data_IF_153152851659
#
_entry.id   IF_153152851659
#
_cell.length_a   1.000
_cell.length_b   1.000
_cell.length_c   1.000
_cell.angle_alpha   90.00
_cell.angle_beta   90.00
_cell.angle_gamma   90.00
#
_symmetry.space_group_name_H-M   'P 1'
#
loop_
_entity.id
_entity.type
_entity.pdbx_description
1 polymer ?
#
# COMPACT_ATOMS: atom_id res chain seq x y z
N UNK A 1 -10.27 -7.33 -12.82
CA UNK A 1 -11.60 -7.21 -11.60
C UNK A 1 -12.58 -8.32 -12.38
N UNK A 2 -12.34 -9.34 -11.51
CA UNK A 2 -13.87 -10.43 -12.15
C UNK A 2 -14.72 -9.88 -11.77
N UNK A 3 -15.70 -10.29 -12.72
CA UNK A 3 -16.72 -10.00 -13.01
C UNK A 3 -18.26 -10.13 -11.37
N UNK A 4 -18.68 -9.18 -10.70
CA UNK A 4 -19.72 -9.29 -10.16
C UNK A 4 -20.61 -10.17 -10.54
N UNK A 5 -21.27 -11.21 -9.78
CA UNK A 5 -22.40 -11.68 -10.65
C UNK A 5 -23.72 -11.63 -9.39
N UNK A 6 -24.84 -12.07 -9.93
CA UNK A 6 -26.28 -11.62 -9.18
C UNK A 6 -25.94 -13.01 -7.91
N UNK A 7 -24.99 -13.34 -8.16
CA UNK A 7 -25.09 -15.06 -7.00
C UNK A 7 -24.96 -14.34 -5.69
N UNK A 8 -25.40 -14.72 -4.46
CA UNK A 8 -25.39 -14.45 -3.12
C UNK A 8 -23.58 -15.00 -3.03
N UNK A 9 -22.85 -15.36 -3.51
CA UNK A 9 -21.71 -16.41 -3.70
C UNK A 9 -20.87 -15.64 -4.45
N UNK A 10 -19.52 -14.70 -4.60
CA UNK A 10 -18.99 -14.50 -5.71
C UNK A 10 -17.32 -14.74 -5.50
N UNK A 11 -16.24 -15.32 -6.06
CA UNK A 11 -14.82 -14.84 -6.09
C UNK A 11 -15.04 -13.49 -6.85
N UNK A 12 -14.47 -12.23 -5.90
CA UNK A 12 -14.64 -11.03 -6.91
C UNK A 12 -12.84 -10.43 -7.10
N UNK A 13 -11.72 -11.60 -5.96
CA UNK A 13 -10.40 -11.29 -6.80
C UNK A 13 -9.81 -13.15 -6.51
N UNK A 14 -8.92 -12.79 -7.60
CA UNK A 14 -7.81 -14.00 -8.01
C UNK A 14 -6.23 -13.52 -8.17
N UNK A 15 -5.54 -14.10 -7.04
CA UNK A 15 -4.23 -14.14 -7.58
C UNK A 15 -3.23 -15.38 -7.03
N UNK A 16 -2.64 -15.89 -8.08
CA UNK A 16 -1.79 -16.95 -8.32
C UNK A 16 -0.55 -16.82 -7.47
N UNK A 17 -0.27 -17.22 -6.54
CA UNK A 17 1.19 -17.90 -6.47
C UNK A 17 1.70 -19.34 -6.78
N UNK A 18 2.81 -19.28 -6.76
CA UNK A 18 3.27 -20.67 -7.31
C UNK A 18 3.04 -21.69 -6.76
N UNK A 19 2.97 -21.99 -4.91
CA UNK A 19 2.14 -22.79 -4.48
C UNK A 19 1.03 -23.11 -3.79
N UNK A 20 -0.01 -21.82 -3.91
CA UNK A 20 -0.78 -21.30 -3.48
C UNK A 20 -1.63 -20.27 -4.45
N UNK A 21 -2.97 -19.71 -4.20
CA UNK A 21 -3.73 -19.02 -4.55
C UNK A 21 -4.79 -18.15 -3.68
N UNK A 22 -4.46 -17.22 -3.52
CA UNK A 22 -5.32 -16.19 -2.86
C UNK A 22 -6.97 -15.80 -3.56
N UNK A 23 -8.14 -15.77 -2.63
CA UNK A 23 -9.30 -15.32 -3.33
C UNK A 23 -9.97 -14.54 -2.43
N UNK A 24 -10.64 -13.72 -2.66
CA UNK A 24 -11.59 -12.87 -2.32
C UNK A 24 -13.15 -13.35 -2.45
N UNK A 25 -13.95 -13.76 -2.11
CA UNK A 25 -15.02 -14.24 -1.57
C UNK A 25 -16.09 -13.21 -0.73
N UNK A 26 -16.83 -12.98 -1.83
CA UNK A 26 -18.27 -12.09 -1.30
C UNK A 26 -19.37 -13.68 -1.15
N UNK A 27 -19.68 -13.49 0.20
CA UNK A 27 -20.82 -14.02 0.87
C UNK A 27 -21.94 -13.22 1.07
N UNK A 28 -23.01 -12.94 0.61
CA UNK A 28 -24.70 -12.28 0.86
C UNK A 28 -25.63 -13.17 1.21
N UNK A 29 -25.13 -14.36 1.44
CA UNK A 29 -26.24 -15.57 1.88
C UNK A 29 -26.81 -15.52 3.52
N UNK A 30 -26.29 -15.13 4.43
CA UNK A 30 -26.63 -14.61 5.52
C UNK A 30 -28.11 -13.26 5.03
N UNK A 31 -29.05 -13.93 6.33
CA UNK A 31 -30.07 -12.57 6.16
C UNK A 31 -29.59 -11.64 6.83
N UNK A 32 -28.88 -11.25 7.81
CA UNK A 32 -29.00 -10.18 8.95
C UNK A 32 -27.16 -9.25 8.41
N UNK A 33 -26.82 -10.08 7.78
CA UNK A 33 -25.13 -9.53 7.18
C UNK A 33 -24.42 -10.44 6.34
N UNK A 34 -23.65 -9.83 5.79
CA UNK A 34 -22.69 -10.45 4.70
C UNK A 34 -21.14 -10.34 4.82
N UNK A 35 -20.87 -11.49 4.31
CA UNK A 35 -18.89 -11.33 4.66
C UNK A 35 -18.14 -11.25 3.47
N UNK A 36 -17.20 -11.02 3.43
CA UNK A 36 -16.08 -10.76 2.99
C UNK A 36 -15.34 -11.64 3.51
N UNK A 37 -15.01 -13.08 2.70
CA UNK A 37 -14.00 -14.13 2.77
C UNK A 37 -12.58 -14.22 2.27
N UNK A 38 -11.26 -13.93 2.47
CA UNK A 38 -9.78 -14.16 1.99
C UNK A 38 -9.85 -15.50 2.20
N UNK A 39 -9.34 -16.60 1.09
CA UNK A 39 -9.21 -17.75 0.96
C UNK A 39 -7.83 -18.30 0.70
N UNK A 40 -6.91 -18.47 1.74
CA UNK A 40 -5.54 -19.49 1.42
C UNK A 40 -6.52 -20.74 0.57
N UNK A 41 -5.88 -20.88 -0.52
CA UNK A 41 -6.19 -22.39 -1.48
C UNK A 41 -4.84 -22.74 -1.43
N UNK A 42 -4.39 -23.95 -0.74
CA UNK A 42 -3.32 -24.48 -0.85
C UNK A 42 -3.08 -25.37 -2.33
N UNK A 43 -2.66 -25.27 -3.25
CA UNK A 43 -2.78 -25.92 -4.27
C UNK A 43 -2.25 -27.45 -4.46
N UNK A 44 -1.00 -27.94 -3.41
CA UNK A 44 -0.87 -29.08 -3.31
C UNK A 44 -2.11 -30.22 -2.73
N UNK A 45 -2.65 -29.27 -1.44
CA UNK A 45 -3.63 -30.20 -0.81
C UNK A 45 -4.82 -30.17 -1.42
N UNK A 46 -5.19 -29.57 -2.34
CA UNK A 46 -6.59 -28.89 -3.10
C UNK A 46 -7.37 -28.32 -1.50
N UNK A 47 -6.60 -27.85 -0.39
CA UNK A 47 -7.38 -27.32 1.22
C UNK A 47 -7.75 -25.72 0.60
N UNK A 48 -8.78 -25.25 0.54
CA UNK A 48 -8.71 -23.89 0.77
C UNK A 48 -9.15 -23.52 3.08
N UNK A 49 -8.85 -22.46 3.05
CA UNK A 49 -8.46 -22.20 4.49
C UNK A 49 -9.12 -20.75 4.43
N UNK A 50 -9.74 -20.40 5.44
CA UNK A 50 -10.33 -19.03 5.61
C UNK A 50 -9.25 -18.23 6.85
N UNK A 51 -9.10 -17.25 5.87
CA UNK A 51 -7.39 -16.33 6.35
C UNK A 51 -7.99 -15.09 6.95
N UNK A 52 -9.01 -14.48 6.29
CA UNK A 52 -9.46 -13.15 7.10
C UNK A 52 -11.23 -12.92 6.67
N UNK A 53 -11.01 -12.38 7.23
CA UNK A 53 -13.12 -12.12 7.15
C UNK A 53 -13.40 -10.37 8.01
N UNK A 54 -14.43 -10.31 7.02
CA UNK A 54 -14.65 -8.62 7.37
C UNK A 54 -16.52 -9.05 7.30
N UNK A 55 -17.13 -8.73 7.94
CA UNK A 55 -18.40 -9.11 8.19
C UNK A 55 -19.18 -7.49 8.15
N UNK A 56 -19.99 -7.21 7.26
CA UNK A 56 -21.06 -6.15 7.26
C UNK A 56 -22.84 -6.26 7.64
N UNK A 57 -23.42 -5.61 7.92
CA UNK A 57 -24.64 -5.97 8.16
C UNK A 57 -25.30 -5.06 7.58
N UNK A 58 -26.78 -6.07 6.96
CA UNK A 58 -27.58 -5.91 6.03
C UNK A 58 -28.33 -5.03 6.57
N UNK A 59 -28.53 -3.64 7.18
CA UNK A 59 -29.15 -2.68 7.42
C UNK A 59 -29.76 -1.91 6.11
N UNK A 60 -30.83 -1.04 6.43
CA UNK A 60 -31.66 0.13 5.22
C UNK A 60 -30.60 0.76 4.63
N UNK A 61 -29.28 1.17 5.10
CA UNK A 61 -28.24 1.91 4.67
C UNK A 61 -28.07 0.69 3.30
N UNK A 62 -27.55 -0.79 3.77
CA UNK A 62 -26.94 -1.60 2.63
C UNK A 62 -28.59 -1.90 1.42
N UNK A 63 -29.78 -2.26 2.31
CA UNK A 63 -30.33 -2.27 1.04
C UNK A 63 -30.88 -1.40 0.50
N UNK A 64 -30.63 0.03 0.40
CA UNK A 64 -30.80 0.92 -0.39
C UNK A 64 -29.68 1.50 -1.43
N UNK A 65 -28.55 0.94 -0.87
CA UNK A 65 -27.41 1.26 -1.85
C UNK A 65 -27.46 -0.04 -2.25
N UNK A 66 -27.45 -1.11 -1.71
CA UNK A 66 -28.17 -2.38 -3.26
C UNK A 66 -29.22 -2.42 -4.32
N UNK A 67 -30.29 -1.36 -3.63
CA UNK A 67 -31.31 -1.16 -5.07
C UNK A 67 -31.42 -0.30 -5.49
N UNK A 68 -30.05 0.79 -5.88
CA UNK A 68 -29.46 1.61 -6.54
C UNK A 68 -28.03 1.42 -7.28
N UNK A 69 -27.98 -0.01 -7.00
CA UNK A 69 -26.05 -0.83 -7.57
C UNK A 69 -24.98 0.28 -6.56
N UNK A 70 -25.35 0.32 -5.69
CA UNK A 70 -24.39 0.74 -4.75
C UNK A 70 -24.33 0.16 -3.13
N UNK A 71 -24.08 -1.08 -3.51
CA UNK A 71 -23.41 -1.98 -2.64
C UNK A 71 -22.26 -1.78 -2.20
N UNK A 72 -22.14 -2.57 -0.84
CA UNK A 72 -21.10 -2.99 -0.06
C UNK A 72 -19.64 -3.51 -0.94
N UNK A 73 -20.12 -4.42 -1.78
CA UNK A 73 -19.01 -5.19 -3.12
C UNK A 73 -18.64 -4.02 -3.74
N UNK A 74 -18.53 -2.96 -3.56
CA UNK A 74 -17.58 -1.97 -4.60
C UNK A 74 -16.80 -1.43 -3.80
N UNK A 75 -16.71 -1.66 -2.36
CA UNK A 75 -16.11 -0.84 -1.21
C UNK A 75 -15.39 -1.45 -0.61
N UNK A 76 -15.04 -3.45 -1.01
CA UNK A 76 -14.00 -3.95 -0.27
C UNK A 76 -13.35 -4.99 -1.59
N UNK A 77 -11.82 -4.59 -1.65
CA UNK A 77 -10.84 -4.62 -2.32
C UNK A 77 -9.66 -5.74 -2.01
N UNK A 78 -9.56 -6.28 -2.19
CA UNK A 78 -7.66 -7.03 -2.18
C UNK A 78 -6.32 -5.89 -3.26
N UNK A 79 -6.15 -4.75 -2.71
CA UNK A 79 -5.00 -4.79 -3.45
C UNK A 79 -4.31 -5.19 -4.08
N UNK A 80 -3.35 -6.04 -3.15
CA UNK A 80 -2.34 -7.44 -3.73
C UNK A 80 -1.55 -8.23 -2.32
N UNK A 81 -1.81 -9.03 -2.35
CA UNK A 81 -0.90 -10.08 -1.88
C UNK A 81 0.46 -10.42 -1.95
N UNK A 82 1.06 -10.29 -0.86
CA UNK A 82 2.57 -10.80 -1.41
C UNK A 82 3.16 -11.94 -0.23
N UNK A 83 3.75 -12.82 -0.91
CA UNK A 83 4.39 -13.81 0.37
C UNK A 83 6.05 -13.71 0.18
N UNK A 84 5.77 -13.39 1.83
CA UNK A 84 7.07 -13.24 2.46
C UNK A 84 8.06 -14.54 3.54
N UNK A 85 8.83 -14.83 3.08
CA UNK A 85 9.11 -16.07 3.55
C UNK A 85 7.77 -16.91 3.99
N UNK A 86 7.59 -17.02 5.61
CA UNK A 86 6.68 -17.85 5.95
C UNK A 86 5.27 -17.34 6.10
N UNK A 87 5.12 -15.83 5.33
CA UNK A 87 4.35 -15.22 6.22
C UNK A 87 3.27 -14.69 4.43
N UNK A 88 1.83 -14.21 4.64
CA UNK A 88 1.24 -13.77 3.73
C UNK A 88 0.91 -12.42 4.19
N UNK A 89 1.61 -11.38 3.75
CA UNK A 89 0.96 -10.04 3.48
C UNK A 89 0.25 -9.89 2.59
N UNK A 90 -1.31 -8.89 3.19
CA UNK A 90 -2.21 -8.81 2.10
C UNK A 90 -2.60 -7.51 2.34
N UNK A 91 -2.87 -6.54 1.21
CA UNK A 91 -3.09 -4.86 1.56
C UNK A 91 -4.37 -5.02 0.90
N UNK A 92 -5.50 -4.33 1.47
CA UNK A 92 -7.07 -4.37 1.34
C UNK A 92 -7.10 -2.36 1.06
N UNK A 93 -7.95 -1.93 0.51
CA UNK A 93 -8.85 -1.06 0.23
C UNK A 93 -10.22 -1.12 0.75
N UNK A 94 -10.81 -0.75 1.84
CA UNK A 94 -12.23 -1.15 2.26
C UNK A 94 -12.79 0.15 2.95
N UNK A 95 -14.00 0.59 2.48
CA UNK A 95 -14.80 1.59 2.89
C UNK A 95 -14.02 2.87 2.98
N UNK A 96 -13.05 3.72 2.37
CA UNK A 96 -12.36 4.24 2.76
C UNK A 96 -10.89 4.54 3.55
N UNK A 97 -10.93 2.79 3.80
CA UNK A 97 -10.17 2.81 4.96
C UNK A 97 -8.76 1.57 4.08
N UNK A 98 -7.60 2.13 4.42
CA UNK A 98 -6.45 0.84 3.72
C UNK A 98 -5.82 0.39 4.85
N UNK A 99 -6.19 -1.45 4.97
CA UNK A 99 -5.55 -2.21 6.04
C UNK A 99 -4.75 -3.48 5.29
N UNK A 100 -3.36 -3.22 6.30
CA UNK A 100 -2.55 -4.79 5.82
C UNK A 100 -3.32 -5.77 6.11
N UNK A 101 -3.19 -7.44 6.34
CA UNK A 101 -3.32 -8.57 6.95
C UNK A 101 -1.72 -9.04 6.72
N UNK A 102 -1.28 -9.24 7.61
CA UNK A 102 -0.08 -10.44 7.63
C UNK A 102 -0.46 -12.07 8.35
N UNK A 103 -0.37 -12.51 7.79
CA UNK A 103 -1.13 -13.96 8.19
C UNK A 103 0.26 -14.51 8.16
N UNK A 104 0.69 -15.51 9.08
CA UNK A 104 1.54 -16.65 9.46
C UNK A 104 0.60 -17.86 8.66
N UNK A 105 1.76 -18.45 7.86
CA UNK A 105 1.00 -19.26 7.15
C UNK A 105 1.74 -21.17 8.18
N UNK A 106 2.30 -20.71 9.29
CA UNK A 106 2.75 -21.66 9.92
C UNK A 106 1.86 -21.60 10.85
N UNK A 107 1.51 -20.72 11.83
CA UNK A 107 0.57 -21.00 13.08
C UNK A 107 -0.69 -20.85 12.73
N UNK A 108 -0.82 -19.88 11.07
CA UNK A 108 -2.44 -19.94 10.99
C UNK A 108 -3.02 -18.94 11.30
N UNK A 109 -2.14 -17.97 12.26
CA UNK A 109 -2.65 -16.80 12.84
C UNK A 109 -2.55 -15.15 11.88
N UNK A 110 -3.32 -14.25 12.19
CA UNK A 110 -3.18 -12.95 11.72
C UNK A 110 -3.19 -11.79 12.49
N UNK A 111 -2.70 -10.72 12.17
CA UNK A 111 -2.38 -9.50 12.95
C UNK A 111 -3.08 -8.33 11.51
N UNK A 112 -3.48 -7.59 12.25
CA UNK A 112 -3.90 -6.58 11.22
C UNK A 112 -3.64 -5.23 11.68
N UNK A 113 -3.61 -4.21 10.02
CA UNK A 113 -3.01 -2.99 10.30
C UNK A 113 -3.69 -2.00 9.65
N UNK A 114 -3.96 -0.82 10.31
CA UNK A 114 -5.11 -0.09 9.62
C UNK A 114 -3.65 1.75 9.49
N UNK A 115 -3.05 1.32 7.71
CA UNK A 115 -2.17 2.41 7.17
C UNK A 115 -2.83 3.08 6.37
N UNK A 116 -3.83 3.08 6.66
CA UNK A 116 -4.70 4.93 5.83
C UNK A 116 -6.31 5.46 5.94
N UNK A 117 -6.44 5.91 5.88
CA UNK A 117 -7.90 6.58 5.21
C UNK A 117 -7.89 7.60 4.09
N UNK A 118 -8.98 7.78 3.26
CA UNK A 118 -9.12 8.67 2.40
C UNK A 118 -10.53 8.99 2.12
N UNK A 119 -11.45 10.38 2.29
CA UNK A 119 -12.40 10.55 1.83
C UNK A 119 -13.34 9.94 1.02
N UNK A 120 -14.30 8.55 1.36
CA UNK A 120 -15.20 8.35 0.86
C UNK A 120 -16.45 9.04 0.81
N UNK A 121 -16.87 9.40 -0.58
CA UNK A 121 -18.06 10.69 -0.89
C UNK A 121 -18.55 9.49 -1.23
N UNK A 122 -19.94 8.78 -0.56
CA UNK A 122 -21.05 7.58 -1.74
C UNK A 122 -20.54 6.67 -2.20
N UNK A 123 -21.31 6.57 -2.65
CA UNK A 123 -21.56 4.65 -2.81
C UNK A 123 -21.23 4.42 -4.53
N UNK A 124 -21.14 5.62 -5.31
CA UNK A 124 -20.94 5.52 -6.81
C UNK A 124 -19.59 5.58 -7.03
N UNK A 125 -18.54 5.57 -6.25
CA UNK A 125 -17.30 6.14 -6.59
C UNK A 125 -16.62 4.24 -6.56
N UNK A 126 -16.12 3.92 -7.95
CA UNK A 126 -15.17 3.06 -8.10
C UNK A 126 -14.33 3.17 -7.51
N UNK A 127 -13.69 2.07 -6.34
CA UNK A 127 -12.27 2.18 -5.61
C UNK A 127 -11.45 1.74 -7.01
N UNK A 128 -10.32 2.60 -6.65
CA UNK A 128 -8.73 2.53 -7.60
C UNK A 128 -7.79 2.66 -7.13
N UNK A 129 -6.93 1.46 -6.75
CA UNK A 129 -5.37 1.47 -6.20
C UNK A 129 -4.51 1.31 -7.15
N UNK A 130 -3.55 1.45 -6.78
CA UNK A 130 -1.78 1.38 -7.22
C UNK A 130 -1.16 0.70 -6.23
N UNK A 131 -0.24 0.23 -6.28
CA UNK A 131 1.02 -0.51 -5.02
C UNK A 131 2.30 -0.66 -5.47
N UNK A 132 2.97 -0.52 -4.98
CA UNK A 132 4.53 -0.74 -5.76
C UNK A 132 4.80 -1.28 -4.70
N UNK A 133 5.94 -1.89 -4.64
CA UNK A 133 6.50 -2.41 -3.68
C UNK A 133 7.83 -3.21 -4.01
N UNK A 134 9.03 -3.40 -2.71
CA UNK A 134 10.40 -3.83 -3.21
C UNK A 134 10.21 -4.46 -1.99
N UNK A 135 11.24 -5.85 -1.66
CA UNK A 135 11.92 -6.39 -0.92
C UNK A 135 13.32 -5.94 -0.81
N UNK A 136 13.87 -5.52 0.33
CA UNK A 136 15.06 -4.59 0.57
C UNK A 136 15.80 -5.14 2.02
N UNK A 137 16.86 -5.88 2.33
CA UNK A 137 17.35 -6.08 3.38
C UNK A 137 16.35 -7.03 4.17
N UNK A 138 16.13 -7.39 3.65
CA UNK A 138 14.57 -8.01 4.42
C UNK A 138 13.57 -7.33 4.76
N UNK A 139 13.59 -5.94 4.14
CA UNK A 139 12.50 -5.06 5.00
C UNK A 139 11.53 -5.27 4.21
N UNK A 140 10.18 -5.01 3.88
CA UNK A 140 9.53 -5.01 2.56
C UNK A 140 8.70 -3.72 2.48
N UNK A 141 9.25 -2.81 1.93
CA UNK A 141 9.04 -1.27 1.61
C UNK A 141 7.59 -0.83 0.67
N UNK A 142 6.53 -0.05 0.70
CA UNK A 142 5.58 -0.38 -0.18
C UNK A 142 4.90 1.50 -0.53
N UNK A 143 4.38 1.35 -1.43
CA UNK A 143 4.03 2.64 -1.70
C UNK A 143 2.83 1.97 -2.24
N UNK A 144 1.70 2.83 -1.59
CA UNK A 144 0.24 2.48 -2.05
C UNK A 144 -0.71 4.03 -2.54
N UNK A 145 -1.24 3.86 -3.80
CA UNK A 145 -1.89 4.91 -3.86
C UNK A 145 -3.56 4.49 -3.59
N UNK A 146 -4.34 4.98 -2.99
CA UNK A 146 -6.20 4.50 -3.14
C UNK A 146 -6.94 4.84 -2.69
N UNK A 147 -7.95 4.84 -3.35
CA UNK A 147 -9.11 6.13 -3.03
C UNK A 147 -10.23 5.61 -4.43
N UNK A 148 -11.13 6.96 -4.34
CA UNK A 148 -11.76 7.02 -5.39
C UNK A 148 -11.53 7.23 -6.54
N UNK A 149 -12.24 6.62 -7.87
CA UNK A 149 -11.51 6.69 -9.28
C UNK A 149 -12.15 8.63 -9.48
N UNK A 150 -12.61 9.10 -9.06
CA UNK A 150 -12.74 10.90 -9.28
C UNK A 150 -13.20 11.19 -8.20
N UNK A 151 -12.25 10.92 -7.02
CA UNK A 151 -12.29 11.68 -5.63
C UNK A 151 -10.91 11.41 -5.28
N UNK A 152 -10.79 11.65 -4.12
CA UNK A 152 -9.35 12.00 -3.01
C UNK A 152 -8.80 10.78 -3.26
N UNK A 153 -7.21 10.37 -2.95
CA UNK A 153 -6.74 9.37 -2.78
C UNK A 153 -5.91 9.40 -1.87
N UNK A 154 -5.85 8.95 -1.00
CA UNK A 154 -4.66 8.38 0.19
C UNK A 154 -3.38 7.94 -0.64
N UNK A 155 -2.57 8.70 -0.73
CA UNK A 155 -1.18 8.77 -0.48
C UNK A 155 -0.51 7.73 0.51
N UNK A 156 0.16 6.68 0.64
CA UNK A 156 0.54 5.68 2.06
C UNK A 156 1.82 5.34 1.62
N UNK A 157 3.45 5.76 2.19
CA UNK A 157 4.38 5.18 2.57
C UNK A 157 4.73 4.52 3.97
N UNK A 158 5.29 3.15 3.06
CA UNK A 158 5.48 2.65 4.77
C UNK A 158 6.40 1.53 4.50
N UNK A 159 7.08 0.56 5.52
CA UNK A 159 7.41 -0.57 5.63
C UNK A 159 6.82 -1.60 6.42
N UNK A 160 6.80 -2.78 6.41
CA UNK A 160 6.89 -3.97 7.05
C UNK A 160 7.98 -4.66 7.50
N UNK A 161 8.27 -5.18 8.50
CA UNK A 161 9.32 -6.20 8.81
C UNK A 161 9.05 -7.71 9.05
N UNK A 162 8.89 -8.46 8.13
CA UNK A 162 8.41 -9.56 7.99
C UNK A 162 8.77 -10.25 9.87
N UNK A 163 10.41 -10.25 10.02
CA UNK A 163 10.82 -10.81 11.11
C UNK A 163 10.29 -10.55 12.36
N UNK A 164 9.81 -9.17 12.74
CA UNK A 164 9.14 -8.67 14.06
C UNK A 164 7.46 -8.85 14.17
N UNK A 165 7.17 -9.07 12.55
CA UNK A 165 5.70 -8.51 12.67
C UNK A 165 5.63 -7.35 12.87
N UNK A 166 5.63 -6.20 12.49
CA UNK A 166 5.87 -4.90 12.85
C UNK A 166 5.66 -3.89 11.54
N UNK A 167 4.87 -2.95 11.50
CA UNK A 167 4.40 -1.97 10.29
C UNK A 167 4.47 -0.75 10.68
N UNK A 168 4.78 -0.07 9.67
CA UNK A 168 5.26 1.31 9.99
C UNK A 168 4.90 1.92 9.05
N UNK A 169 4.27 3.41 8.81
CA UNK A 169 3.06 4.03 7.73
C UNK A 169 3.32 5.46 8.15
N UNK A 170 3.33 6.36 6.99
CA UNK A 170 3.29 7.56 6.91
C UNK A 170 2.05 7.80 6.00
N UNK A 171 1.03 8.96 6.09
CA UNK A 171 0.61 9.27 5.61
C UNK A 171 0.77 11.09 4.84
N UNK A 172 1.43 11.26 3.77
CA UNK A 172 1.38 12.52 3.76
C UNK A 172 0.54 13.81 3.64
N UNK A 173 0.84 14.56 4.83
CA UNK A 173 -0.53 15.55 4.64
C UNK A 173 -1.33 16.36 3.72
N UNK A 174 -0.46 16.58 2.21
CA UNK A 174 -1.38 16.91 1.52
C UNK A 174 -1.65 16.26 0.58
N UNK A 175 -1.97 14.79 0.90
CA UNK A 175 -2.49 13.81 0.34
C UNK A 175 -4.01 13.79 0.26
N UNK A 176 -4.58 14.74 1.38
CA UNK A 176 -5.93 14.95 1.71
C UNK A 176 -6.72 15.98 0.64
N UNK A 177 -6.45 16.53 -0.12
CA UNK A 177 -6.98 17.59 -0.57
C UNK A 177 -6.00 18.68 -1.73
N UNK A 178 -5.48 17.85 -2.74
CA UNK A 178 -4.52 18.88 -3.46
C UNK A 178 -5.70 18.93 -4.62
N UNK A 179 -5.68 20.25 -5.15
CA UNK A 179 -6.98 20.51 -6.33
C UNK A 179 -5.75 20.48 -7.62
N UNK A 180 -6.77 19.62 -8.63
CA UNK A 180 -6.16 19.82 -9.87
C UNK A 180 -5.14 20.83 -10.81
N UNK A 181 -5.90 22.24 -9.80
CA UNK A 181 -5.54 23.34 -10.32
C UNK A 181 -3.74 23.93 -10.21
N UNK A 182 -2.69 22.61 -9.31
CA UNK A 182 -1.58 22.76 -9.14
C UNK A 182 -0.69 22.13 -9.80
N UNK A 183 -0.82 21.75 -11.03
CA UNK A 183 -0.44 21.10 -12.00
C UNK A 183 0.94 21.76 -12.57
N UNK A 184 0.62 23.21 -12.90
CA UNK A 184 1.49 23.81 -14.38
C UNK A 184 2.79 24.28 -13.44
N UNK A 185 3.66 23.84 -12.37
CA UNK A 185 4.98 24.05 -12.34
C UNK A 185 5.98 22.90 -11.97
N UNK A 186 6.44 22.35 -13.29
CA UNK A 186 6.90 21.11 -13.44
C UNK A 186 8.54 20.95 -12.82
N UNK A 187 8.67 22.25 -12.94
CA UNK A 187 10.26 22.40 -12.55
C UNK A 187 10.46 22.91 -10.74
N UNK A 188 9.66 23.94 -10.05
CA UNK A 188 9.98 24.46 -9.26
C UNK A 188 9.85 23.40 -7.83
N UNK A 189 9.21 22.07 -8.05
CA UNK A 189 8.72 20.71 -7.28
C UNK A 189 9.50 20.22 -6.96
N UNK A 190 11.10 20.39 -7.32
CA UNK A 190 12.38 19.44 -6.43
C UNK A 190 12.71 19.96 -5.15
N UNK A 191 11.78 20.31 -4.79
CA UNK A 191 12.11 21.01 -3.24
C UNK A 191 11.41 19.82 -2.38
N UNK A 192 12.77 19.73 -1.15
CA UNK A 192 12.34 18.71 -0.39
C UNK A 192 11.15 18.69 0.38
N UNK A 193 10.32 17.78 0.48
CA UNK A 193 9.47 17.73 1.13
C UNK A 193 9.49 17.12 2.71
N UNK A 194 10.12 18.37 3.59
CA UNK A 194 9.72 18.29 4.93
C UNK A 194 9.88 17.47 5.49
N UNK A 195 7.78 17.40 5.45
CA UNK A 195 7.73 16.44 6.82
C UNK A 195 7.77 14.73 6.30
N UNK A 196 7.67 14.89 5.48
CA UNK A 196 8.15 13.48 4.64
C UNK A 196 9.72 12.91 5.00
N UNK A 197 10.21 13.88 5.23
CA UNK A 197 12.12 13.84 5.01
C UNK A 197 12.06 13.62 6.54
N UNK A 198 11.34 14.05 7.75
CA UNK A 198 11.32 14.03 8.63
C UNK A 198 10.87 12.81 9.34
N UNK A 199 9.63 12.22 8.60
CA UNK A 199 9.20 10.52 8.78
C UNK A 199 9.68 9.79 8.74
N UNK A 200 11.27 10.03 6.90
CA UNK A 200 11.80 8.81 6.42
C UNK A 200 12.60 8.94 7.51
N UNK A 201 13.42 10.20 7.80
CA UNK A 201 14.51 10.07 8.80
C UNK A 201 14.25 8.99 10.36
N UNK A 202 13.59 9.95 11.14
CA UNK A 202 12.84 8.75 12.08
C UNK A 202 12.77 7.26 11.68
N UNK A 203 12.12 6.82 10.48
CA UNK A 203 12.30 5.66 10.26
C UNK A 203 13.03 5.18 10.28
N UNK A 204 14.22 5.50 9.75
CA UNK A 204 15.68 4.80 9.20
C UNK A 204 16.35 4.76 10.58
N UNK A 205 16.55 5.52 11.66
CA UNK A 205 16.86 6.07 13.12
C UNK A 205 16.24 4.97 13.72
N UNK A 206 15.03 4.34 13.57
CA UNK A 206 14.24 3.58 14.37
C UNK A 206 14.59 2.09 13.81
N UNK A 207 14.87 1.66 12.62
CA UNK A 207 15.46 0.73 12.04
C UNK A 207 16.80 0.42 11.74
N UNK A 208 17.66 1.32 12.80
CA UNK A 208 18.95 1.21 12.94
C UNK A 208 19.98 1.06 11.64
N UNK A 209 19.22 1.92 10.57
CA UNK A 209 19.74 2.13 8.98
C UNK A 209 20.40 3.33 9.04
N UNK A 210 20.05 4.21 9.86
CA UNK A 210 20.75 5.90 10.09
C UNK A 210 21.23 5.86 11.29
N UNK A 211 22.27 6.73 11.74
CA UNK A 211 22.47 7.14 12.98
C UNK A 211 21.79 8.79 13.28
N UNK A 212 21.44 8.75 14.71
CA UNK A 212 20.76 10.22 15.21
C UNK A 212 21.07 11.71 14.36
N UNK A 213 22.04 11.56 13.78
CA UNK A 213 22.99 12.99 13.96
C UNK A 213 22.97 12.99 11.85
N UNK A 214 22.56 12.16 11.23
CA UNK A 214 22.64 12.53 9.81
C UNK A 214 21.70 13.52 9.07
N UNK A 215 22.56 14.11 8.31
CA UNK A 215 21.51 15.16 7.35
C UNK A 215 20.62 14.34 6.10
N UNK A 216 19.22 13.78 6.45
CA UNK A 216 18.74 12.79 5.29
C UNK A 216 17.41 13.53 5.04
N UNK A 217 17.64 13.94 3.81
CA UNK A 217 16.51 14.99 3.45
C UNK A 217 15.94 13.35 2.33
N UNK A 218 14.63 14.02 2.06
CA UNK A 218 13.57 13.41 1.02
C UNK A 218 13.31 13.76 0.20
N UNK A 219 13.38 13.26 -0.74
CA UNK A 219 13.00 13.80 -1.91
C UNK A 219 11.58 13.30 -2.86
N UNK A 220 10.70 13.22 -2.33
CA UNK A 220 9.23 12.46 -2.93
C UNK A 220 8.58 13.51 -3.63
N UNK A 221 8.37 12.56 -4.74
CA UNK A 221 7.40 13.41 -6.19
C UNK A 221 5.89 12.16 -5.90
N UNK A 222 4.91 13.05 -6.11
CA UNK A 222 4.05 12.55 -6.43
C UNK A 222 2.90 12.39 -7.86
N UNK A 223 2.65 11.80 -8.68
CA UNK A 223 2.24 11.34 -10.27
C UNK A 223 2.43 12.22 -11.11
N UNK A 224 3.47 13.54 -11.20
CA UNK A 224 4.06 14.05 -12.14
C UNK A 224 4.89 13.42 -13.25
N UNK A 225 6.24 12.80 -12.41
CA UNK A 225 7.13 12.07 -13.13
C UNK A 225 7.58 11.50 -12.03
N UNK A 226 6.92 9.94 -12.71
CA UNK A 226 7.57 8.58 -13.10
C UNK A 226 8.35 8.12 -11.89
N UNK A 227 8.83 8.37 -10.78
CA UNK A 227 9.85 8.15 -9.34
C UNK A 227 9.09 7.84 -7.91
N UNK A 228 9.46 7.08 -7.84
CA UNK A 228 9.12 6.88 -6.24
C UNK A 228 10.42 6.44 -5.34
N UNK A 229 10.73 7.30 -4.69
CA UNK A 229 12.41 7.35 -3.90
C UNK A 229 12.37 6.93 -3.10
N UNK A 230 13.22 6.28 -2.27
CA UNK A 230 13.44 6.05 -0.82
C UNK A 230 14.66 5.92 -0.61
N UNK A 231 15.19 6.60 0.31
CA UNK A 231 16.78 6.61 0.92
C UNK A 231 16.78 6.23 2.27
N UNK A 232 18.15 5.52 2.31
CA UNK A 232 18.90 4.97 3.63
C UNK A 232 19.89 4.84 3.69
N UNK A 233 20.73 5.39 4.56
CA UNK A 233 22.49 5.39 4.77
C UNK A 233 23.21 4.17 5.10
N UNK A 234 24.55 3.82 4.16
CA UNK A 234 24.79 2.98 3.87
C UNK A 234 26.89 3.47 5.22
N UNK A 235 27.04 2.96 6.14
CA UNK A 235 28.30 3.05 6.84
C UNK A 235 28.58 4.60 6.74
N UNK A 236 27.76 5.52 7.22
CA UNK A 236 27.40 6.61 8.37
C UNK A 236 28.21 8.21 6.97
N UNK A 237 28.12 7.52 5.79
CA UNK A 237 28.67 8.37 4.92
C UNK A 237 28.50 8.11 3.40
N UNK A 238 26.90 7.39 3.38
CA UNK A 238 26.50 7.62 1.85
C UNK A 238 25.21 6.90 2.16
N UNK A 239 24.65 8.02 1.36
CA UNK A 239 22.72 7.80 1.05
C UNK A 239 22.29 6.77 -0.10
N UNK A 240 22.48 5.83 0.17
CA UNK A 240 21.77 4.80 -0.79
C UNK A 240 20.27 5.24 -1.20
N UNK A 241 20.21 5.35 -2.14
CA UNK A 241 18.83 5.44 -3.26
C UNK A 241 18.15 4.52 -3.46
N UNK A 242 16.99 4.39 -2.58
CA UNK A 242 16.08 2.58 -3.39
C UNK A 242 14.87 3.61 -4.03
N UNK A 243 15.11 3.80 -5.63
CA UNK A 243 14.31 4.71 -6.75
C UNK A 243 13.14 3.37 -7.55
N UNK A 244 12.25 3.35 -7.72
CA UNK A 244 11.01 3.07 -8.63
C UNK A 244 11.14 3.67 -9.72
N UNK A 245 11.14 3.71 -10.94
CA UNK A 245 11.14 3.93 -12.22
C UNK A 245 9.83 3.34 -12.96
N UNK A 246 8.42 4.42 -12.96
CA UNK A 246 7.28 3.65 -13.20
C UNK A 246 7.33 2.91 -14.81
N UNK A 247 7.92 4.27 -15.34
CA UNK A 247 8.14 3.84 -16.92
C UNK A 247 9.02 2.32 -17.57
N UNK A 248 10.63 2.51 -16.74
CA UNK A 248 10.58 1.28 -16.95
C UNK A 248 10.10 -0.20 -16.41
N UNK A 249 9.86 0.58 -15.67
CA UNK A 249 8.91 -0.79 -14.44
C UNK A 249 10.06 -1.40 -13.46
N UNK A 250 11.06 -0.66 -13.43
CA UNK A 250 12.67 -0.89 -12.96
C UNK A 250 12.73 -0.72 -11.46
N UNK A 251 13.38 -1.00 -10.35
CA UNK A 251 14.14 -0.80 -9.24
C UNK A 251 15.40 -0.41 -9.57
N UNK A 252 15.95 0.65 -9.21
CA UNK A 252 17.28 1.24 -8.88
C UNK A 252 17.86 1.43 -7.56
N UNK A 253 18.81 0.95 -7.37
CA UNK A 253 19.48 0.97 -6.11
C UNK A 253 20.87 1.27 -6.18
N UNK A 254 21.69 2.60 -5.86
CA UNK A 254 22.33 3.45 -5.64
C UNK A 254 22.50 4.65 -4.44
N UNK A 255 24.30 4.59 -4.42
CA UNK A 255 24.43 5.63 -3.38
C UNK A 255 24.38 7.25 -4.28
N UNK A 256 24.07 8.07 -3.53
CA UNK A 256 24.25 9.66 -3.41
C UNK A 256 25.69 9.66 -3.15
N UNK A 257 26.53 10.21 -4.19
CA UNK A 257 27.65 10.56 -3.65
C UNK A 257 27.93 12.08 -4.01
N UNK A 258 27.38 12.70 -2.81
CA UNK A 258 27.65 14.39 -3.31
C UNK A 258 29.65 14.48 -3.22
N UNK A 259 29.85 14.13 -4.44
CA UNK A 259 30.85 15.05 -4.52
C UNK A 259 30.97 16.01 -4.45
N UNK A 260 31.80 16.80 -3.24
CA UNK A 260 31.82 18.25 -3.29
C UNK A 260 32.03 18.31 -4.68
N UNK A 261 31.64 19.58 -5.13
CA UNK A 261 32.44 20.54 -6.66
C UNK A 261 33.50 20.85 -5.92
N UNK A 262 34.75 19.84 -6.45
CA UNK A 262 36.40 20.52 -6.39
C UNK A 262 36.06 22.37 -7.34
N UNK A 263 36.22 23.30 -6.33
CA UNK A 263 36.28 24.40 -6.18
C UNK A 263 37.37 24.47 -7.54
N UNK A 264 37.04 24.97 -8.84
CA UNK A 264 38.74 25.24 -9.60
C UNK A 264 38.64 26.77 -9.21
N UNK A 265 39.51 26.94 -8.19
CA UNK A 265 40.45 28.07 -7.82
C UNK A 265 41.56 27.75 -8.79
N UNK A 266 41.84 28.20 -9.48
CA UNK A 266 42.83 28.31 -10.60
C UNK A 266 43.79 29.11 -10.27
N UNK A 267 44.96 29.00 -9.81
CA UNK A 267 46.43 29.54 -9.44
C UNK A 267 46.57 30.97 -10.48
#
# INVERSE_FOLDING_TARGET
MFSQTKTDIDTIYKQDFEDFSLQLVRDDSGEKQAEFRTLFINKKASISTKIFISTYKKDLHWIFGKSIGEGAYYTYNIIKGFHLENRLLVFYSCWGVVTAVSFDLTTMTHKTYYIGFYPHTGAFANLVHSMVAKEFRNIFYFHIQAGQQYGGKANILGYFDPKTNEMYNYIPRDTLGIKVSDIDKSFETLKEDKETSVFIRKLLIRLKLAPDNVAISYLFRSEYQNFTYFFYIKDNSSVEILRYDIEKKEWFVGGYNASPSLTSEKP
#
